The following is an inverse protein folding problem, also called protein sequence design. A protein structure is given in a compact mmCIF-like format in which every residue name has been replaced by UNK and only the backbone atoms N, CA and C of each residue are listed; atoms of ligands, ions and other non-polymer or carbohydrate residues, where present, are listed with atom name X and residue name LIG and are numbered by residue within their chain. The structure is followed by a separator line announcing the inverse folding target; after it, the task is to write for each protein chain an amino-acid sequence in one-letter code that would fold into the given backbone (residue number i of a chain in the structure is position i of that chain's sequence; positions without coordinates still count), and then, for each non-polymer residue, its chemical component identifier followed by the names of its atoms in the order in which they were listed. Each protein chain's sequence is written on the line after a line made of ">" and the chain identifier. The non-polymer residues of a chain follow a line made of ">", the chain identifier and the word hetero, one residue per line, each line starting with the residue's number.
data_IF_430587447166
#
_entry.id   IF_430587447166
#
_cell.length_a   1.000
_cell.length_b   1.000
_cell.length_c   1.000
_cell.angle_alpha   90.00
_cell.angle_beta   90.00
_cell.angle_gamma   90.00
#
_symmetry.space_group_name_H-M   'P 1'
#
loop_
_entity.id
_entity.type
_entity.pdbx_description
1 polymer ?
#
# COMPACT_ATOMS: atom_id res chain seq x y z
N UNK A 1 6.85 9.57 22.03
CA UNK A 1 6.89 8.38 20.98
C UNK A 1 8.38 7.89 20.98
N UNK A 2 8.88 6.66 21.14
CA UNK A 2 10.50 6.05 20.81
C UNK A 2 10.80 6.70 20.08
N UNK A 3 11.68 6.93 18.44
CA UNK A 3 12.39 7.31 17.51
C UNK A 3 11.71 6.30 16.58
N UNK A 4 12.07 4.56 17.22
CA UNK A 4 11.68 3.36 16.37
C UNK A 4 9.97 3.26 16.30
N UNK A 5 9.55 3.54 16.98
CA UNK A 5 7.95 3.92 17.15
C UNK A 5 7.47 4.63 16.20
N UNK A 6 7.83 6.09 15.79
CA UNK A 6 7.92 7.33 15.06
C UNK A 6 8.15 7.11 13.55
N UNK A 7 8.72 6.08 12.92
CA UNK A 7 9.45 5.67 12.05
C UNK A 7 8.84 4.61 11.40
N UNK A 8 7.88 3.92 12.14
CA UNK A 8 7.14 2.53 11.88
C UNK A 8 5.31 3.60 11.36
N UNK A 9 5.13 4.43 12.20
CA UNK A 9 4.41 5.21 12.10
C UNK A 9 4.16 6.00 10.87
N UNK A 10 5.40 6.60 10.65
CA UNK A 10 5.84 7.64 9.32
C UNK A 10 5.53 6.62 7.93
N UNK A 11 6.40 5.06 8.45
CA UNK A 11 6.26 4.45 7.19
C UNK A 11 4.81 3.83 6.57
N UNK A 12 3.79 3.69 7.40
CA UNK A 12 3.00 2.98 7.32
C UNK A 12 1.81 4.43 6.30
N UNK A 13 2.18 5.58 7.54
CA UNK A 13 1.52 7.46 6.64
C UNK A 13 1.46 6.84 5.09
N UNK A 14 3.27 6.57 5.02
CA UNK A 14 3.83 6.62 3.49
C UNK A 14 3.11 5.80 2.83
N UNK A 15 2.95 4.67 3.03
CA UNK A 15 2.56 3.20 2.31
C UNK A 15 0.74 3.54 2.05
N UNK A 16 0.24 4.33 3.12
CA UNK A 16 -1.10 3.88 2.85
C UNK A 16 -1.74 5.21 1.79
N UNK A 17 -1.00 6.24 1.82
CA UNK A 17 -0.89 7.08 0.83
C UNK A 17 -0.53 6.39 -0.55
N UNK A 18 0.74 5.71 -0.66
CA UNK A 18 0.94 4.75 -1.77
C UNK A 18 -0.66 4.11 -2.58
N UNK A 19 -0.72 3.05 -1.34
CA UNK A 19 -2.02 2.52 -1.40
C UNK A 19 -3.22 2.68 -1.96
N UNK A 20 -3.84 3.65 -1.61
CA UNK A 20 -4.94 5.10 -1.89
C UNK A 20 -4.76 5.10 -3.64
N UNK A 21 -3.33 6.04 -3.83
CA UNK A 21 -3.02 6.16 -5.07
C UNK A 21 -3.22 4.44 -6.49
N UNK A 22 -2.88 3.76 -6.01
CA UNK A 22 -2.71 2.69 -6.77
C UNK A 22 -3.86 2.26 -7.34
N UNK A 23 -4.30 1.96 -5.67
CA UNK A 23 -5.87 1.67 -5.89
C UNK A 23 -7.28 2.40 -6.91
N UNK A 24 -6.72 3.61 -6.56
CA UNK A 24 -7.71 4.76 -7.51
C UNK A 24 -6.78 4.76 -9.18
N UNK A 25 -5.68 4.55 -9.19
CA UNK A 25 -5.28 4.14 -10.60
C UNK A 25 -5.94 2.57 -10.80
N UNK A 26 -6.14 1.77 -10.36
CA UNK A 26 -6.33 0.63 -10.78
C UNK A 26 -8.24 0.36 -10.75
N UNK A 27 -9.05 1.47 -10.09
CA UNK A 27 -9.96 1.81 -10.39
C UNK A 27 -10.77 2.78 -11.60
N UNK A 28 -9.52 3.24 -12.75
CA UNK A 28 -9.45 4.00 -13.84
C UNK A 28 -9.79 3.14 -14.96
N UNK A 29 -10.49 3.50 -15.63
CA UNK A 29 -10.80 3.06 -17.67
C UNK A 29 -9.36 2.95 -17.92
N UNK A 30 -8.24 3.91 -17.38
CA UNK A 30 -7.08 3.57 -17.96
C UNK A 30 -6.03 2.58 -18.09
N UNK A 31 -6.30 1.94 -16.83
CA UNK A 31 -6.21 0.76 -16.23
C UNK A 31 -6.37 -0.50 -17.23
N UNK A 32 -7.66 -0.60 -17.71
CA UNK A 32 -8.10 -1.69 -18.47
C UNK A 32 -7.77 -1.73 -19.95
N UNK A 33 -6.74 -0.89 -20.26
CA UNK A 33 -6.46 -0.68 -21.56
C UNK A 33 -5.25 -1.21 -21.46
N UNK A 34 -4.40 -1.52 -20.25
CA UNK A 34 -2.96 -1.80 -19.84
C UNK A 34 -3.02 -3.41 -20.53
N UNK A 35 -1.62 -4.17 -21.03
CA UNK A 35 -1.62 -5.27 -21.41
C UNK A 35 -1.92 -6.07 -19.84
N UNK A 36 -2.94 -7.51 -19.88
CA UNK A 36 -3.31 -8.33 -19.20
C UNK A 36 -1.54 -8.47 -17.97
N UNK A 37 -0.78 -8.18 -18.41
CA UNK A 37 0.43 -8.61 -17.41
C UNK A 37 1.08 -7.72 -16.82
N UNK A 38 0.76 -6.19 -17.23
CA UNK A 38 0.95 -5.10 -15.87
C UNK A 38 -0.69 -5.07 -15.57
N UNK A 39 -1.57 -5.03 -15.56
CA UNK A 39 -2.91 -5.36 -14.90
C UNK A 39 -2.43 -6.66 -13.55
N UNK A 40 -2.45 -7.57 -13.73
CA UNK A 40 -1.90 -8.66 -12.83
C UNK A 40 -0.52 -8.18 -11.91
N UNK A 41 0.41 -7.85 -12.60
CA UNK A 41 1.45 -7.17 -11.53
C UNK A 41 1.31 -5.65 -11.08
N UNK A 42 0.30 -4.99 -11.42
CA UNK A 42 -0.23 -3.63 -10.72
C UNK A 42 -1.28 -4.42 -9.45
N UNK A 43 -1.61 -5.33 -9.62
CA UNK A 43 -2.86 -6.21 -8.88
C UNK A 43 -2.20 -6.55 -7.56
N UNK A 44 -0.97 -7.52 -8.27
CA UNK A 44 -0.34 -7.96 -6.78
C UNK A 44 0.63 -7.05 -5.87
N UNK A 45 0.76 -5.99 -6.61
CA UNK A 45 1.53 -5.08 -6.14
C UNK A 45 0.74 -4.45 -5.26
N UNK A 46 -0.29 -4.01 -5.44
CA UNK A 46 -1.08 -3.58 -4.18
C UNK A 46 -1.43 -4.56 -3.37
N UNK A 47 -1.68 -5.77 -4.02
CA UNK A 47 -2.06 -6.10 -3.06
C UNK A 47 -0.67 -6.99 -1.38
N UNK A 48 0.66 -6.96 -2.60
CA UNK A 48 1.40 -7.09 -1.33
C UNK A 48 1.51 -5.67 -0.69
N UNK A 49 1.76 -4.46 -0.71
CA UNK A 49 1.54 -3.50 -0.03
C UNK A 49 0.44 -3.20 0.73
N UNK A 50 -0.72 -3.45 0.58
CA UNK A 50 -1.79 -3.88 1.81
C UNK A 50 -1.95 -4.36 2.54
N UNK A 51 -0.82 -6.02 2.43
CA UNK A 51 -0.75 -6.87 3.55
C UNK A 51 0.42 -6.74 4.40
N UNK A 52 1.22 -5.37 3.83
CA UNK A 52 2.69 -5.12 4.72
C UNK A 52 1.88 -3.82 5.41
N UNK A 53 1.20 -2.97 4.69
CA UNK A 53 0.36 -1.47 5.70
C UNK A 53 -0.29 -2.44 7.21
N UNK A 54 -1.03 -3.61 6.56
CA UNK A 54 -1.82 -4.09 7.84
C UNK A 54 -0.19 -4.85 9.35
N UNK A 55 0.28 -5.04 8.72
CA UNK A 55 1.45 -5.35 9.42
C UNK A 55 2.07 -4.10 10.18
N UNK A 56 2.30 -3.06 9.48
CA UNK A 56 2.65 -1.88 10.18
C UNK A 56 1.64 -1.39 11.21
N UNK A 57 0.07 -1.65 10.94
CA UNK A 57 -0.59 -1.19 11.74
C UNK A 57 -1.11 -2.05 13.21
N UNK A 58 -0.96 -3.11 12.76
CA UNK A 58 -0.22 -4.29 14.09
C UNK A 58 0.81 -4.15 14.89
N UNK A 59 2.02 -3.69 14.40
CA UNK A 59 3.23 -3.38 15.21
C UNK A 59 2.54 -2.09 15.51
N UNK A 60 2.15 -0.60 14.80
CA UNK A 60 1.40 0.26 15.55
C UNK A 60 0.74 -0.06 17.21
N UNK A 61 -0.57 -0.91 16.72
CA UNK A 61 -1.03 -0.92 17.74
C UNK A 61 -0.50 -2.21 19.30
N UNK A 62 0.36 -2.17 19.15
CA UNK A 62 1.63 -2.60 20.34
C UNK A 62 2.27 -1.52 20.95
N UNK A 63 2.57 -0.89 20.26
CA UNK A 63 3.33 0.15 21.47
C UNK A 63 2.29 0.98 22.04
#
# INVERSE_FOLDING_TARGET
>A
MQPHQQRVMDEATELDQKIEKLSNFIGDSTYRKLEEIDQFLLDAQLSAMKMYSEILHKRIRRF
#
